data_IF_622149979353
#
_entry.id   IF_622149979353
#
_cell.length_a   1.000
_cell.length_b   1.000
_cell.length_c   1.000
_cell.angle_alpha   90.00
_cell.angle_beta   90.00
_cell.angle_gamma   90.00
#
_symmetry.space_group_name_H-M   'P 1'
#
loop_
_entity.id
_entity.type
_entity.pdbx_description
1 polymer ?
#
# COMPACT_ATOMS: atom_id res chain seq x y z
N UNK A 1 -7.49 13.46 -4.83
CA UNK A 1 -8.58 13.38 -4.37
C UNK A 1 -8.33 12.33 -3.13
N UNK A 2 -8.68 12.75 -2.13
CA UNK A 2 -8.81 11.99 -0.53
C UNK A 2 -9.75 11.25 -0.50
N UNK A 3 -10.90 11.31 -1.06
CA UNK A 3 -12.17 11.17 -0.86
C UNK A 3 -12.34 9.89 0.05
N UNK A 4 -11.39 8.23 -0.60
CA UNK A 4 -11.32 7.05 0.22
C UNK A 4 -10.99 7.31 1.73
N UNK A 5 -9.80 7.96 1.81
CA UNK A 5 -9.09 7.71 2.77
C UNK A 5 -9.46 8.70 4.14
N UNK A 6 -9.11 7.42 5.44
CA UNK A 6 -9.97 8.10 6.49
C UNK A 6 -9.07 9.87 7.04
N UNK A 7 -10.12 10.44 7.17
CA UNK A 7 -9.66 11.23 8.04
C UNK A 7 -8.56 11.63 8.89
N UNK A 8 -7.73 12.46 9.42
CA UNK A 8 -8.20 13.69 8.94
C UNK A 8 -7.19 13.52 7.67
N UNK A 9 -6.21 12.24 7.21
CA UNK A 9 -5.69 12.29 6.59
C UNK A 9 -4.24 13.30 6.02
N UNK A 10 -3.81 14.05 7.37
CA UNK A 10 -2.78 15.08 7.66
C UNK A 10 -1.49 14.23 6.90
N UNK A 11 -1.28 15.57 6.21
CA UNK A 11 0.24 15.66 5.28
C UNK A 11 0.18 15.24 3.83
N UNK A 12 -1.37 14.53 3.41
CA UNK A 12 -1.58 14.31 2.47
C UNK A 12 -1.62 15.11 1.22
N UNK A 13 -0.64 15.70 0.05
CA UNK A 13 -0.18 17.04 -0.52
C UNK A 13 -0.60 16.39 -1.81
N UNK A 14 -0.60 14.98 -2.42
CA UNK A 14 -1.02 15.05 -3.81
C UNK A 14 0.15 15.42 -4.37
N UNK A 15 1.73 15.86 -4.53
CA UNK A 15 2.08 16.40 -4.97
C UNK A 15 2.81 15.42 -6.14
N UNK A 16 3.04 14.45 -5.92
CA UNK A 16 3.90 13.24 -6.83
C UNK A 16 2.67 13.17 -8.31
N UNK A 17 1.37 13.65 -8.12
CA UNK A 17 0.19 13.43 -8.77
C UNK A 17 -0.08 11.59 -8.71
N UNK A 18 0.07 11.06 -8.03
CA UNK A 18 -0.44 10.32 -7.65
C UNK A 18 -1.03 9.51 -6.63
N UNK A 19 -2.60 9.22 -7.14
CA UNK A 19 -3.56 9.40 -6.62
C UNK A 19 -3.44 7.80 -6.26
N UNK A 20 -2.85 7.21 -4.58
CA UNK A 20 -3.43 6.05 -4.24
C UNK A 20 -4.35 5.94 -3.61
N UNK A 21 -5.01 4.34 -4.15
CA UNK A 21 -6.34 4.13 -3.47
C UNK A 21 -6.10 3.23 -1.69
N UNK A 22 -6.73 3.84 -0.91
CA UNK A 22 -6.25 2.65 0.25
C UNK A 22 -7.25 1.71 0.23
N UNK A 23 -6.74 1.03 -0.51
CA UNK A 23 -7.65 -0.41 -0.27
C UNK A 23 -7.51 -1.60 0.39
N UNK A 24 -5.96 -1.45 1.25
CA UNK A 24 -5.72 -1.99 1.92
C UNK A 24 -5.31 -3.64 1.93
N UNK A 25 -5.51 -4.44 2.40
CA UNK A 25 -4.85 -5.44 2.08
C UNK A 25 -5.68 -7.04 2.06
N UNK A 26 -5.08 -7.91 1.30
CA UNK A 26 -6.37 -9.39 2.05
C UNK A 26 -5.17 -10.53 2.39
N UNK A 27 -5.36 -10.55 3.25
CA UNK A 27 -4.87 -11.80 3.85
C UNK A 27 -4.94 -13.10 3.85
N UNK A 28 -3.87 -13.83 4.15
CA UNK A 28 -3.75 -15.27 3.58
C UNK A 28 -4.97 -16.02 3.61
N UNK A 29 -5.89 -15.41 5.03
CA UNK A 29 -7.06 -16.51 5.00
C UNK A 29 -8.35 -15.94 3.99
N UNK A 30 -7.71 -14.79 2.81
CA UNK A 30 -8.76 -14.46 1.98
C UNK A 30 -9.68 -13.24 2.27
N UNK A 31 -9.39 -12.34 4.06
CA UNK A 31 -10.02 -11.67 4.61
C UNK A 31 -9.40 -10.23 4.59
N UNK A 32 -10.10 -9.10 4.07
CA UNK A 32 -9.38 -7.79 3.87
C UNK A 32 -9.12 -7.39 5.11
N UNK A 33 -8.28 -6.41 5.23
CA UNK A 33 -7.91 -5.12 6.24
C UNK A 33 -7.10 -4.25 5.86
N UNK A 34 -7.40 -2.83 6.74
CA UNK A 34 -7.12 -1.73 6.51
C UNK A 34 -7.94 -0.95 5.54
N UNK A 35 -8.75 -1.55 4.82
CA UNK A 35 -9.07 -0.39 3.99
C UNK A 35 -9.71 0.63 4.37
N UNK A 36 -9.59 1.62 3.74
CA UNK A 36 -9.33 3.58 4.03
C UNK A 36 -8.25 3.63 5.11
N UNK A 37 -7.33 2.71 5.36
CA UNK A 37 -6.36 3.21 6.40
C UNK A 37 -4.77 3.63 5.71
N UNK A 38 -4.69 2.29 4.85
CA UNK A 38 -3.88 2.06 4.06
C UNK A 38 -3.64 2.07 2.73
N UNK A 39 -2.83 2.29 1.65
CA UNK A 39 -2.67 1.78 0.37
C UNK A 39 -0.96 0.73 0.21
N UNK A 40 -1.21 -0.41 -0.18
CA UNK A 40 -0.58 -1.63 0.11
C UNK A 40 0.37 -1.93 -1.42
N UNK A 41 1.28 -1.92 -2.06
CA UNK A 41 1.79 -1.86 -3.86
C UNK A 41 3.01 -2.93 -3.44
N UNK A 42 3.00 -4.07 -4.28
CA UNK A 42 3.64 -4.44 -4.57
C UNK A 42 4.80 -4.62 -4.96
N UNK A 43 5.95 -4.81 -4.58
CA UNK A 43 7.24 -4.64 -5.63
C UNK A 43 7.74 -5.91 -6.42
N UNK A 44 8.37 -6.11 -7.26
CA UNK A 44 9.24 -6.76 -7.97
C UNK A 44 9.98 -7.71 -7.65
N UNK A 45 10.42 -7.22 -6.16
CA UNK A 45 12.10 -7.15 -5.64
C UNK A 45 11.54 -8.36 -4.32
N UNK A 46 11.99 -9.56 -4.56
CA UNK A 46 11.84 -10.26 -3.80
C UNK A 46 12.64 -10.33 -2.61
N UNK A 47 12.67 -10.39 -0.90
CA UNK A 47 12.83 -10.41 0.18
C UNK A 47 14.25 -12.01 0.17
N UNK A 48 13.31 -13.04 0.40
CA UNK A 48 13.93 -14.05 0.26
C UNK A 48 12.67 -15.08 -0.43
N UNK A 49 13.12 -16.70 -0.28
CA UNK A 49 12.25 -17.31 -0.87
C UNK A 49 11.00 -17.59 -0.58
N UNK A 50 10.42 -16.38 0.38
CA UNK A 50 9.16 -16.76 1.37
C UNK A 50 8.46 -15.38 1.21
N UNK A 51 8.91 -14.70 0.97
CA UNK A 51 8.50 -12.87 1.21
C UNK A 51 9.21 -11.64 0.25
N UNK A 52 8.27 -10.94 -0.02
CA UNK A 52 9.03 -10.12 -1.12
C UNK A 52 8.53 -8.63 -0.38
N UNK A 53 8.98 -7.83 -1.32
CA UNK A 53 8.94 -6.48 -0.72
C UNK A 53 7.68 -5.78 -0.71
N UNK A 54 7.13 -4.73 0.15
CA UNK A 54 6.63 -4.00 -0.37
C UNK A 54 6.42 -2.43 0.41
N UNK A 55 6.09 -1.73 -0.51
CA UNK A 55 5.75 -0.35 0.03
C UNK A 55 4.38 -0.12 0.63
N UNK A 56 4.06 1.02 0.89
CA UNK A 56 2.57 0.90 2.12
C UNK A 56 2.73 2.46 1.93
N UNK A 57 1.31 3.45 2.15
CA UNK A 57 1.59 4.52 2.63
C UNK A 57 0.12 4.60 3.65
N UNK A 58 -0.18 5.30 4.61
CA UNK A 58 -0.96 5.10 5.59
C UNK A 58 -1.16 6.85 5.76
N UNK A 59 -2.51 6.74 6.29
CA UNK A 59 -3.09 7.98 6.56
C UNK A 59 -2.83 8.70 7.63
N UNK A 60 -1.97 8.24 8.45
CA UNK A 60 -1.81 9.06 9.67
C UNK A 60 -0.38 10.38 9.37
N UNK A 61 0.20 9.10 8.11
CA UNK A 61 2.08 9.57 8.16
C UNK A 61 2.12 10.02 6.21
N UNK A 62 2.78 11.10 6.07
CA UNK A 62 3.39 11.82 5.06
C UNK A 62 4.29 10.77 4.09
N UNK A 63 4.81 9.64 5.49
CA UNK A 63 6.05 9.14 4.54
C UNK A 63 5.67 7.55 3.60
N UNK A 64 6.09 7.45 2.61
CA UNK A 64 6.09 6.29 1.69
C UNK A 64 7.28 4.94 2.91
N UNK A 65 6.55 3.97 3.03
CA UNK A 65 7.16 2.68 4.15
C UNK A 65 7.74 1.66 3.18
N UNK A 66 8.51 1.17 3.74
CA UNK A 66 9.01 -0.35 2.84
C UNK A 66 8.74 -1.26 4.05
N UNK A 67 8.58 -2.49 3.83
CA UNK A 67 8.15 -3.68 4.26
C UNK A 67 8.31 -4.92 3.83
N UNK A 68 8.70 -6.40 3.97
CA UNK A 68 8.25 -7.51 3.69
C UNK A 68 7.53 -8.41 4.48
N UNK A 69 6.60 -9.03 3.75
CA UNK A 69 5.86 -10.21 3.93
C UNK A 69 5.36 -11.11 3.35
N UNK A 70 5.16 -12.15 3.26
CA UNK A 70 4.84 -13.87 3.02
C UNK A 70 4.07 -13.27 1.81
N UNK A 71 4.58 -14.07 0.45
CA UNK A 71 4.17 -14.01 -1.07
C UNK A 71 2.37 -14.40 -0.96
N UNK A 72 2.10 -14.88 -0.41
CA UNK A 72 0.37 -15.54 0.00
C UNK A 72 -0.51 -14.35 0.17
N UNK A 73 -0.15 -12.79 0.85
CA UNK A 73 -1.01 -12.03 0.53
C UNK A 73 -1.18 -11.40 -0.57
N UNK A 74 -1.93 -10.41 -0.96
CA UNK A 74 -2.92 -9.42 -1.69
C UNK A 74 -3.07 -8.52 -1.90
N UNK A 75 -1.68 -7.41 -2.34
CA UNK A 75 -1.70 -6.24 -2.21
C UNK A 75 -1.84 -5.63 -3.77
N UNK A 76 -1.99 -4.31 -4.07
CA UNK A 76 -2.15 -4.21 -5.32
C UNK A 76 -1.02 -3.97 -6.13
N UNK A 77 -1.27 -3.85 -7.28
CA UNK A 77 -0.22 -4.05 -8.08
C UNK A 77 0.02 -2.83 -9.35
N UNK A 78 1.04 -2.08 -9.71
CA UNK A 78 1.05 -1.10 -10.14
C UNK A 78 2.06 -1.20 -11.38
N UNK A 79 1.80 -0.84 -12.84
CA UNK A 79 2.32 -1.27 -13.80
C UNK A 79 3.50 0.35 -13.72
N UNK A 80 4.55 0.45 -13.91
CA UNK A 80 5.79 1.80 -13.79
C UNK A 80 6.11 1.67 -15.11
N UNK A 81 6.09 2.35 -16.10
CA UNK A 81 6.53 2.52 -17.44
C UNK A 81 7.73 3.11 -17.47
N UNK A 82 8.93 3.00 -18.52
CA UNK A 82 10.08 3.49 -18.59
C UNK A 82 10.39 4.64 -19.37
#
# INVERSE_FOLDING_TARGET
DTTHWQSPNNGATNESGFTALPGGYRSSSGRFYFEHFDAFFWTQTDYDILTVWYRYLNYYHSEISRNNIYKQFGYSVRCVGD
#
